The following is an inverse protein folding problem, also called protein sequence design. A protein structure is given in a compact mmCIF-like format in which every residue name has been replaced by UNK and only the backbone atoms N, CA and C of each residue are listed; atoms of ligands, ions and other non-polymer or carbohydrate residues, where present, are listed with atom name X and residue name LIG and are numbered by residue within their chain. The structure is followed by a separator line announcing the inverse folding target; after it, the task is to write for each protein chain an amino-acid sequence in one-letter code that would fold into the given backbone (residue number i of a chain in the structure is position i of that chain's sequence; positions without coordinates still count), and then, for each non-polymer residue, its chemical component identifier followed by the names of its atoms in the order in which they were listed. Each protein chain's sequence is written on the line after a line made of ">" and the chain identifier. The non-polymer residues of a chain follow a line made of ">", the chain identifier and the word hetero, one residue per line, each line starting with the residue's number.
data_IF_775355010364
#
_entry.id   IF_775355010364
#
_cell.length_a   1.000
_cell.length_b   1.000
_cell.length_c   1.000
_cell.angle_alpha   90.00
_cell.angle_beta   90.00
_cell.angle_gamma   90.00
#
_symmetry.space_group_name_H-M   'P 1'
#
loop_
_entity.id
_entity.type
_entity.pdbx_description
1 polymer ?
#
# COMPACT_ATOMS: atom_id res chain seq x y z
N UNK A 1 21.20 10.77 -30.77
CA UNK A 1 21.36 9.39 -29.56
C UNK A 1 21.16 8.45 -29.63
N UNK A 2 21.97 7.31 -29.37
CA UNK A 2 22.70 5.96 -29.68
C UNK A 2 21.35 5.48 -29.15
N UNK A 3 21.18 4.18 -30.11
CA UNK A 3 20.39 3.14 -30.08
C UNK A 3 20.56 2.06 -29.40
N UNK A 4 19.90 1.66 -28.23
CA UNK A 4 20.31 0.82 -27.15
C UNK A 4 19.88 -0.31 -27.12
N UNK A 5 17.69 -0.04 -27.67
CA UNK A 5 17.17 -0.92 -27.98
C UNK A 5 16.80 -1.55 -29.33
N UNK A 6 17.11 -2.20 -30.54
CA UNK A 6 17.25 -2.15 -31.82
C UNK A 6 15.93 -1.78 -32.32
N UNK A 7 14.91 -3.32 -31.37
CA UNK A 7 13.58 -3.36 -31.84
C UNK A 7 12.78 -3.32 -30.41
N UNK A 8 11.74 -2.40 -30.43
CA UNK A 8 11.08 -1.76 -29.45
C UNK A 8 10.01 -1.23 -29.59
N UNK A 9 8.90 -0.95 -28.80
CA UNK A 9 7.48 -0.54 -29.06
C UNK A 9 7.38 -0.01 -27.84
N UNK A 10 6.16 1.37 -27.80
CA UNK A 10 5.68 2.11 -27.34
C UNK A 10 4.25 1.78 -27.07
N UNK A 11 3.82 1.23 -25.85
CA UNK A 11 1.91 1.25 -25.57
C UNK A 11 1.16 2.58 -25.50
N UNK A 12 0.07 3.09 -25.50
CA UNK A 12 -0.35 4.17 -25.02
C UNK A 12 -1.82 3.17 -24.90
N UNK A 13 -1.82 3.10 -23.39
CA UNK A 13 -2.78 2.10 -23.11
C UNK A 13 -4.17 3.03 -22.30
N UNK A 14 -5.51 2.96 -22.93
CA UNK A 14 -6.32 3.40 -22.73
C UNK A 14 -7.93 2.39 -21.98
N UNK A 15 -8.67 2.53 -21.83
CA UNK A 15 -9.75 1.92 -21.30
C UNK A 15 -10.11 0.80 -22.53
N UNK A 16 -10.09 0.82 -23.57
CA UNK A 16 -10.93 0.34 -24.40
C UNK A 16 -10.01 0.31 -26.28
N UNK A 17 -8.98 0.78 -26.25
CA UNK A 17 -7.81 0.67 -26.83
C UNK A 17 -6.45 0.87 -26.14
N UNK A 18 -5.67 0.20 -27.20
CA UNK A 18 -4.11 0.30 -26.97
C UNK A 18 -3.28 0.48 -28.23
N UNK A 19 -2.99 2.11 -28.11
CA UNK A 19 -2.38 2.59 -29.73
C UNK A 19 -0.96 1.52 -29.26
N UNK A 20 0.01 1.26 -30.32
CA UNK A 20 0.83 0.91 -30.27
C UNK A 20 1.80 1.11 -31.37
N UNK A 21 2.92 1.70 -30.76
CA UNK A 21 4.27 2.33 -32.14
C UNK A 21 5.14 1.27 -31.72
N UNK A 22 5.71 0.47 -32.92
CA UNK A 22 6.73 -0.33 -32.95
C UNK A 22 8.50 0.71 -33.59
N UNK A 23 9.24 0.57 -33.27
CA UNK A 23 10.42 1.05 -33.73
C UNK A 23 11.62 -0.30 -34.08
N UNK A 24 12.06 -0.48 -35.50
CA UNK A 24 12.93 -1.54 -35.46
C UNK A 24 13.68 -0.98 -37.06
N UNK A 25 14.80 -1.50 -37.09
CA UNK A 25 15.77 -1.14 -38.39
C UNK A 25 15.41 -1.42 -39.74
N UNK A 26 15.23 -0.52 -40.35
CA UNK A 26 14.90 -0.42 -42.00
C UNK A 26 16.01 -1.37 -42.86
N UNK A 27 15.64 -1.31 -43.62
CA UNK A 27 16.69 -2.28 -44.78
C UNK A 27 17.63 -1.14 -45.40
N UNK A 28 17.71 -0.41 -45.19
CA UNK A 28 18.39 1.07 -45.54
C UNK A 28 19.51 1.29 -44.16
N UNK A 29 19.14 0.59 -43.19
CA UNK A 29 19.63 1.21 -41.94
C UNK A 29 19.48 2.53 -41.31
N UNK A 30 18.53 2.57 -41.69
CA UNK A 30 17.36 3.86 -41.17
C UNK A 30 16.37 2.86 -39.61
N UNK A 31 15.41 3.70 -39.24
CA UNK A 31 14.11 3.35 -38.48
C UNK A 31 13.11 3.22 -39.31
N UNK A 32 12.27 2.01 -39.16
CA UNK A 32 10.69 1.94 -39.62
C UNK A 32 10.15 2.26 -38.08
N UNK A 33 8.92 2.91 -38.37
CA UNK A 33 8.57 3.12 -37.33
C UNK A 33 6.73 2.83 -38.00
N UNK A 34 6.31 1.93 -37.56
CA UNK A 34 4.85 1.55 -37.68
C UNK A 34 3.63 1.98 -36.08
N UNK A 35 2.81 2.39 -36.21
CA UNK A 35 1.38 2.86 -35.51
C UNK A 35 0.42 1.80 -35.83
N UNK A 36 -0.17 0.99 -35.03
CA UNK A 36 -1.33 0.83 -35.13
C UNK A 36 -2.12 0.60 -33.79
N UNK A 37 -3.94 0.88 -34.15
CA UNK A 37 -4.55 0.84 -32.74
C UNK A 37 -5.31 -0.59 -32.82
N UNK A 38 -5.44 -1.34 -31.49
CA UNK A 38 -6.07 -2.46 -31.20
C UNK A 38 -6.83 -2.42 -30.17
N UNK A 39 -8.06 -3.19 -30.02
CA UNK A 39 -8.99 -3.02 -29.05
C UNK A 39 -8.67 -3.78 -27.22
N UNK A 40 -8.66 -3.60 -26.18
CA UNK A 40 -8.42 -4.34 -25.38
C UNK A 40 -9.16 -5.53 -24.74
N UNK A 41 -10.06 -6.20 -25.56
CA UNK A 41 -10.33 -7.62 -25.54
C UNK A 41 -9.24 -8.63 -25.35
N UNK A 42 -9.35 -9.74 -25.01
CA UNK A 42 -8.32 -10.64 -25.40
C UNK A 42 -7.99 -11.27 -26.55
N UNK A 43 -8.82 -11.15 -27.23
CA UNK A 43 -8.67 -11.13 -29.08
C UNK A 43 -7.76 -10.64 -29.08
N UNK A 44 -7.92 -9.05 -29.26
CA UNK A 44 -7.44 -8.10 -29.54
C UNK A 44 -5.90 -7.54 -28.77
N UNK A 45 -5.46 -8.73 -27.93
CA UNK A 45 -4.09 -8.01 -27.03
C UNK A 45 -3.19 -9.43 -27.57
N UNK A 46 -4.60 -10.32 -28.13
CA UNK A 46 -3.50 -11.85 -28.59
C UNK A 46 -2.88 -11.47 -30.06
N UNK A 47 -3.87 -10.69 -30.57
CA UNK A 47 -3.85 -9.86 -31.93
C UNK A 47 -2.48 -8.92 -31.78
N UNK A 48 -2.14 -8.07 -30.74
CA UNK A 48 -1.32 -7.05 -30.48
C UNK A 48 0.10 -7.84 -30.51
N UNK A 49 -0.27 -9.17 -29.54
CA UNK A 49 1.07 -9.94 -29.20
C UNK A 49 1.49 -10.33 -30.57
N UNK A 50 1.30 -11.09 -31.04
CA UNK A 50 1.45 -11.73 -32.63
C UNK A 50 2.02 -10.63 -33.62
N UNK A 51 1.15 -9.25 -33.45
CA UNK A 51 1.79 -8.29 -34.39
C UNK A 51 3.23 -7.82 -33.93
N UNK A 52 3.70 -7.93 -32.71
CA UNK A 52 4.80 -7.36 -32.40
C UNK A 52 5.69 -8.53 -32.54
N UNK A 53 5.10 -9.56 -32.15
CA UNK A 53 6.06 -10.70 -32.99
C UNK A 53 6.23 -10.67 -34.20
N UNK A 54 5.14 -10.09 -35.08
CA UNK A 54 6.11 -9.84 -36.80
C UNK A 54 7.13 -8.96 -37.14
N UNK A 55 6.98 -7.94 -36.00
CA UNK A 55 8.19 -7.07 -36.21
C UNK A 55 9.52 -7.27 -35.67
N UNK A 56 9.45 -8.29 -34.65
CA UNK A 56 10.67 -9.18 -34.01
C UNK A 56 10.77 -7.79 -32.97
N UNK A 57 9.61 -7.76 -32.11
CA UNK A 57 9.72 -6.60 -31.41
C UNK A 57 10.41 -7.64 -29.93
N UNK A 58 11.38 -6.75 -29.32
CA UNK A 58 11.85 -7.35 -27.94
C UNK A 58 11.70 -6.86 -26.66
N UNK A 59 11.25 -5.48 -26.61
CA UNK A 59 11.50 -4.85 -25.68
C UNK A 59 9.85 -3.74 -25.63
N UNK A 60 8.95 -3.60 -24.68
CA UNK A 60 8.00 -3.22 -24.88
C UNK A 60 8.05 -2.31 -24.04
N UNK A 61 7.52 -0.85 -24.13
CA UNK A 61 7.26 0.06 -23.01
C UNK A 61 5.45 0.28 -22.92
N UNK A 62 5.37 0.80 -21.36
CA UNK A 62 4.00 0.87 -21.25
C UNK A 62 4.32 1.68 -20.30
N UNK A 63 2.31 2.28 -20.24
CA UNK A 63 2.39 3.64 -19.10
C UNK A 63 1.40 3.10 -18.20
N UNK A 64 2.06 3.64 -17.20
CA UNK A 64 0.93 2.95 -15.41
C UNK A 64 -0.19 3.70 -15.00
N UNK A 65 -0.91 3.87 -16.37
CA UNK A 65 -2.16 4.46 -16.19
C UNK A 65 -3.52 4.12 -15.62
N UNK A 66 -4.44 4.23 -14.00
CA UNK A 66 -4.99 3.28 -13.27
C UNK A 66 -4.73 2.06 -13.59
N UNK A 67 -5.50 1.48 -14.31
CA UNK A 67 -5.25 -0.37 -13.98
C UNK A 67 -5.35 -0.79 -15.22
N UNK A 68 -5.52 -0.16 -16.03
CA UNK A 68 -5.99 -0.59 -17.38
C UNK A 68 -4.57 -1.22 -18.10
N UNK A 69 -3.22 -0.54 -17.94
CA UNK A 69 -2.25 -1.33 -18.14
C UNK A 69 -2.34 -3.26 -17.88
N UNK A 70 -2.85 -3.60 -16.50
CA UNK A 70 -2.71 -4.72 -15.95
C UNK A 70 -3.03 -5.94 -17.03
N UNK A 71 -3.99 -5.74 -17.71
CA UNK A 71 -4.56 -6.78 -18.90
C UNK A 71 -3.71 -6.83 -20.03
N UNK A 72 -2.84 -5.72 -20.03
CA UNK A 72 -2.19 -5.61 -21.42
C UNK A 72 -0.42 -6.02 -21.02
N UNK A 73 -0.42 -5.50 -19.90
CA UNK A 73 1.15 -6.46 -19.21
C UNK A 73 1.02 -8.34 -19.19
N UNK A 74 0.06 -7.99 -18.35
CA UNK A 74 -0.33 -9.90 -18.31
C UNK A 74 -0.40 -10.92 -18.84
N UNK A 75 -0.72 -10.21 -20.76
CA UNK A 75 -0.72 -10.79 -21.85
C UNK A 75 0.55 -10.91 -22.02
N UNK A 76 0.87 -9.95 -22.47
CA UNK A 76 2.42 -9.48 -22.96
C UNK A 76 3.70 -10.25 -21.93
N UNK A 77 3.78 -10.36 -20.70
CA UNK A 77 4.90 -10.57 -19.80
C UNK A 77 5.87 -11.59 -19.83
N UNK A 78 4.79 -13.11 -20.48
CA UNK A 78 5.68 -14.08 -21.06
C UNK A 78 6.68 -14.13 -22.22
N UNK A 79 6.37 -13.19 -23.45
CA UNK A 79 6.82 -12.64 -24.64
C UNK A 79 8.03 -11.93 -25.13
N UNK A 80 7.66 -10.71 -24.10
CA UNK A 80 8.61 -9.53 -24.18
C UNK A 80 9.26 -9.24 -22.69
N UNK A 81 10.90 -8.41 -22.87
CA UNK A 81 10.92 -7.71 -21.49
C UNK A 81 9.99 -6.41 -21.68
N UNK A 82 8.76 -6.15 -20.44
CA UNK A 82 8.01 -5.34 -20.35
C UNK A 82 8.49 -4.14 -19.26
N UNK A 83 8.75 -3.06 -19.66
CA UNK A 83 8.77 -1.99 -18.76
C UNK A 83 7.83 -1.11 -18.76
N UNK A 84 7.10 -1.27 -17.24
CA UNK A 84 5.97 0.03 -17.01
C UNK A 84 6.34 1.10 -16.24
N UNK A 85 6.20 1.83 -17.01
CA UNK A 85 6.45 3.28 -17.18
C UNK A 85 5.76 4.33 -16.18
N UNK A 86 6.15 5.20 -15.15
CA UNK A 86 5.46 6.04 -14.17
C UNK A 86 5.42 7.42 -15.38
N UNK A 87 4.43 7.91 -15.40
CA UNK A 87 3.93 9.30 -16.50
C UNK A 87 4.74 10.44 -15.49
N UNK A 88 5.03 10.48 -14.04
CA UNK A 88 5.76 11.43 -13.25
C UNK A 88 7.16 11.70 -13.70
N UNK A 89 7.80 10.33 -14.36
CA UNK A 89 8.81 10.30 -14.98
C UNK A 89 9.01 10.75 -16.01
N UNK A 90 8.08 10.44 -16.95
CA UNK A 90 8.13 11.06 -18.69
C UNK A 90 8.27 12.52 -18.64
N UNK A 91 7.43 13.38 -17.47
CA UNK A 91 7.07 14.75 -17.77
C UNK A 91 8.37 15.57 -17.65
N UNK A 92 9.59 14.59 -16.71
CA UNK A 92 11.02 15.10 -16.28
C UNK A 92 11.58 14.59 -17.45
N UNK A 93 11.70 13.75 -18.84
CA UNK A 93 12.51 14.14 -20.04
C UNK A 93 12.26 15.42 -20.61
N UNK A 94 13.71 15.89 -20.94
CA UNK A 94 13.71 17.13 -21.82
C UNK A 94 13.14 16.80 -23.54
N UNK A 95 12.56 17.76 -23.88
CA UNK A 95 12.62 17.56 -25.49
C UNK A 95 11.49 16.90 -26.07
N UNK A 96 10.11 16.45 -25.00
CA UNK A 96 8.88 16.35 -25.23
C UNK A 96 8.27 17.47 -26.49
N UNK A 97 7.61 17.08 -27.70
CA UNK A 97 6.88 18.00 -28.33
C UNK A 97 5.64 17.41 -28.46
N UNK A 98 4.70 18.60 -28.01
CA UNK A 98 4.03 18.53 -27.98
C UNK A 98 2.77 17.93 -29.27
N UNK A 99 3.13 17.47 -30.49
CA UNK A 99 2.43 16.64 -31.33
C UNK A 99 3.04 15.35 -31.74
N UNK A 100 3.74 15.00 -31.16
CA UNK A 100 4.46 13.36 -31.10
C UNK A 100 3.42 12.71 -30.15
N UNK A 101 2.88 11.32 -30.76
CA UNK A 101 1.76 10.13 -29.92
C UNK A 101 2.37 9.74 -28.66
N UNK A 102 1.98 9.58 -27.47
CA UNK A 102 2.45 9.13 -26.15
C UNK A 102 2.95 7.68 -26.48
N UNK A 103 2.50 7.33 -27.66
CA UNK A 103 3.37 5.37 -27.81
C UNK A 103 4.64 5.66 -28.63
N UNK A 104 4.24 6.50 -29.47
CA UNK A 104 5.34 6.89 -30.55
C UNK A 104 7.12 7.41 -29.70
N UNK A 105 6.63 8.54 -28.57
CA UNK A 105 7.54 8.76 -27.63
C UNK A 105 8.01 7.73 -26.57
N UNK A 106 6.83 6.96 -25.96
CA UNK A 106 7.27 5.76 -25.21
C UNK A 106 8.13 5.07 -26.13
N UNK A 107 8.61 4.71 -27.30
CA UNK A 107 9.17 3.77 -28.27
C UNK A 107 10.41 4.52 -27.97
N UNK A 108 10.95 5.51 -28.53
CA UNK A 108 11.88 6.58 -28.77
C UNK A 108 12.34 6.37 -27.71
N UNK A 109 12.00 7.17 -26.34
CA UNK A 109 12.56 6.98 -25.22
C UNK A 109 13.39 5.03 -24.68
N UNK A 110 12.14 4.84 -24.95
CA UNK A 110 12.78 3.05 -25.20
C UNK A 110 14.11 2.87 -25.59
N UNK A 111 14.04 3.30 -27.21
CA UNK A 111 14.65 2.80 -28.06
C UNK A 111 16.17 3.35 -27.30
N UNK A 112 16.32 4.85 -26.88
CA UNK A 112 17.25 5.24 -26.29
C UNK A 112 17.94 4.87 -24.92
N UNK A 113 17.20 3.81 -24.80
CA UNK A 113 17.28 2.99 -22.74
C UNK A 113 17.01 4.45 -21.92
N UNK A 114 16.16 5.26 -22.44
CA UNK A 114 16.14 6.10 -21.21
C UNK A 114 15.06 6.24 -20.36
N UNK A 115 13.85 5.14 -20.44
CA UNK A 115 13.22 4.92 -19.13
C UNK A 115 13.69 4.17 -17.95
N UNK A 116 12.94 4.32 -16.94
CA UNK A 116 13.05 3.95 -15.80
C UNK A 116 11.91 2.82 -15.42
N UNK A 117 12.34 1.68 -15.46
CA UNK A 117 10.94 0.81 -15.25
C UNK A 117 10.21 0.53 -13.60
N UNK A 118 9.01 0.52 -13.78
CA UNK A 118 8.59 0.85 -12.31
C UNK A 118 8.49 -1.11 -11.95
N UNK A 119 8.49 -1.30 -10.89
CA UNK A 119 8.47 -2.72 -10.29
C UNK A 119 7.05 -3.11 -10.55
N UNK A 120 7.09 -4.12 -10.80
CA UNK A 120 5.67 -5.40 -10.95
C UNK A 120 5.69 -6.69 -10.11
N UNK A 121 5.82 -6.78 -9.66
CA UNK A 121 6.00 -7.69 -8.55
C UNK A 121 5.78 -9.42 -9.60
N UNK A 122 6.19 -10.35 -9.47
CA UNK A 122 5.55 -11.78 -9.78
C UNK A 122 4.26 -12.16 -9.60
N UNK A 123 3.33 -13.04 -10.35
CA UNK A 123 1.74 -13.54 -10.57
C UNK A 123 1.73 -13.77 -8.58
N UNK A 124 2.23 -14.88 -8.03
CA UNK A 124 1.75 -14.94 -6.75
C UNK A 124 2.00 -13.33 -5.43
N UNK A 125 2.87 -12.76 -5.81
CA UNK A 125 2.84 -11.77 -5.02
C UNK A 125 2.11 -10.45 -5.40
N UNK A 126 1.71 -10.59 -6.53
CA UNK A 126 0.43 -9.45 -7.12
C UNK A 126 -0.59 -10.12 -6.34
N UNK A 127 -1.48 -11.52 -6.44
CA UNK A 127 -2.34 -11.94 -6.43
C UNK A 127 -2.16 -11.89 -4.75
N UNK A 128 -1.10 -11.79 -3.97
CA UNK A 128 -1.51 -11.84 -2.30
C UNK A 128 -1.02 -10.30 -2.02
N UNK A 129 -0.80 -9.29 -2.90
CA UNK A 129 -0.43 -7.86 -2.77
C UNK A 129 -2.33 -7.59 -3.00
N UNK A 130 -2.89 -8.07 -3.76
CA UNK A 130 -4.52 -7.46 -3.81
C UNK A 130 -5.26 -7.58 -2.67
N UNK A 131 -5.31 -9.14 -2.42
CA UNK A 131 -5.98 -9.60 -1.22
C UNK A 131 -5.40 -9.05 0.22
N UNK A 132 -4.32 -8.10 0.67
CA UNK A 132 -3.48 -7.72 1.50
C UNK A 132 -4.20 -6.39 1.53
N UNK A 133 -4.30 -5.95 0.30
CA UNK A 133 -4.45 -4.20 -0.30
C UNK A 133 -6.05 -4.31 0.46
N UNK A 134 -7.29 -5.16 -0.22
CA UNK A 134 -8.60 -5.29 0.05
C UNK A 134 -8.79 -5.70 1.53
N UNK A 135 -7.78 -6.77 2.03
CA UNK A 135 -8.55 -6.47 3.83
C UNK A 135 -8.16 -5.23 4.29
N UNK A 136 -6.75 -4.42 3.88
CA UNK A 136 -6.87 -3.39 4.51
C UNK A 136 -7.81 -2.19 4.79
N UNK A 137 -8.73 -2.37 3.40
CA UNK A 137 -9.75 -1.66 2.98
C UNK A 137 -11.38 -2.20 3.92
N UNK A 138 -11.14 -3.32 4.09
CA UNK A 138 -12.41 -3.96 4.64
C UNK A 138 -12.32 -3.44 6.41
N UNK A 139 -11.00 -3.72 6.95
CA UNK A 139 -10.42 -3.00 8.47
C UNK A 139 -11.04 -1.49 8.40
N UNK A 140 -10.39 -0.88 7.42
CA UNK A 140 -11.17 0.40 7.36
C UNK A 140 -12.58 0.71 6.76
N UNK A 141 -12.88 -0.10 6.49
CA UNK A 141 -14.56 0.19 6.21
C UNK A 141 -15.43 -0.33 7.86
N UNK A 142 -15.01 -1.92 8.40
CA UNK A 142 -15.44 -2.09 9.90
C UNK A 142 -15.09 -0.80 10.20
N UNK A 143 -13.77 -0.27 10.38
CA UNK A 143 -13.89 1.47 11.52
C UNK A 143 -14.64 2.42 10.94
N UNK A 144 -15.11 2.50 10.12
CA UNK A 144 -16.11 3.51 10.46
C UNK A 144 -17.29 3.15 10.24
N UNK A 145 -17.53 1.65 10.17
CA UNK A 145 -19.29 1.45 10.90
C UNK A 145 -18.92 1.68 12.04
N UNK A 146 -17.91 1.28 13.00
CA UNK A 146 -17.78 1.59 14.36
C UNK A 146 -17.82 3.21 14.74
N UNK A 147 -17.57 3.92 14.12
CA UNK A 147 -17.24 5.33 14.06
C UNK A 147 -18.99 6.13 13.83
N UNK A 148 -19.73 5.11 13.07
CA UNK A 148 -20.96 5.85 12.62
C UNK A 148 -21.97 5.32 13.83
N UNK A 149 -21.71 3.95 14.55
CA UNK A 149 -22.02 3.78 15.68
C UNK A 149 -21.45 4.55 16.81
N UNK A 150 -20.86 4.93 16.88
CA UNK A 150 -20.36 6.11 17.91
C UNK A 150 -21.45 7.05 17.89
N UNK A 151 -21.55 7.94 16.77
CA UNK A 151 -22.21 9.02 16.29
C UNK A 151 -23.85 8.77 16.62
N UNK A 152 -24.14 7.78 16.58
CA UNK A 152 -25.46 7.66 16.53
C UNK A 152 -25.53 7.44 18.23
N UNK A 153 -25.15 6.34 19.19
CA UNK A 153 -24.86 6.72 20.10
C UNK A 153 -24.43 8.04 20.91
N UNK A 154 -24.20 9.39 20.18
CA UNK A 154 -24.09 10.69 20.82
C UNK A 154 -25.02 11.32 20.47
N UNK A 155 -25.93 11.28 19.13
CA UNK A 155 -27.45 11.45 18.80
C UNK A 155 -28.42 10.97 19.71
N UNK A 156 -27.99 9.93 20.26
CA UNK A 156 -29.27 9.59 21.72
C UNK A 156 -28.71 10.01 22.88
N UNK A 157 -27.59 10.72 23.31
CA UNK A 157 -27.31 11.22 24.07
C UNK A 157 -26.70 10.17 25.16
N UNK A 158 -26.07 9.12 25.00
CA UNK A 158 -25.16 7.75 25.47
C UNK A 158 -23.59 8.31 25.64
N UNK A 159 -23.52 7.99 26.27
CA UNK A 159 -22.05 8.76 26.47
C UNK A 159 -21.10 7.53 26.59
N UNK A 160 -21.43 5.90 26.10
CA UNK A 160 -20.51 4.55 26.64
C UNK A 160 -19.10 5.40 25.89
N UNK A 161 -19.06 5.84 24.98
CA UNK A 161 -17.40 5.88 24.33
C UNK A 161 -16.81 6.85 25.21
N UNK A 162 -17.24 7.58 26.47
CA UNK A 162 -15.93 8.36 27.68
C UNK A 162 -16.26 7.16 28.69
N UNK A 163 -16.65 6.09 29.25
CA UNK A 163 -16.29 5.53 29.92
C UNK A 163 -15.58 4.01 29.23
N UNK A 164 -15.91 3.18 28.12
CA UNK A 164 -15.24 2.35 27.50
C UNK A 164 -14.70 2.54 26.50
N UNK A 165 -13.38 2.00 26.52
CA UNK A 165 -12.75 2.09 25.13
C UNK A 165 -12.57 1.52 23.98
N UNK A 166 -13.65 0.38 23.94
CA UNK A 166 -13.83 -0.18 22.89
C UNK A 166 -15.49 -0.59 22.81
N UNK A 167 -16.37 0.30 22.45
CA UNK A 167 -17.66 -0.10 22.24
C UNK A 167 -18.35 -1.25 21.77
N UNK A 168 -17.27 -2.23 20.76
CA UNK A 168 -17.76 -3.59 20.17
C UNK A 168 -17.20 -4.34 21.03
N UNK A 169 -16.21 -4.12 22.33
CA UNK A 169 -15.91 -5.41 22.90
C UNK A 169 -17.21 -5.96 23.42
N UNK A 170 -17.34 -7.06 24.36
CA UNK A 170 -17.71 -8.03 24.75
C UNK A 170 -18.79 -7.34 25.61
N UNK A 171 -18.37 -6.55 26.74
CA UNK A 171 -19.39 -5.62 27.76
C UNK A 171 -20.43 -4.61 26.58
N UNK A 172 -19.38 -3.64 26.03
CA UNK A 172 -20.19 -2.58 25.03
C UNK A 172 -21.47 -3.48 24.03
N UNK A 173 -20.72 -4.26 22.81
CA UNK A 173 -22.17 -4.56 22.31
C UNK A 173 -22.96 -5.56 23.14
N UNK A 174 -22.86 -6.19 24.46
CA UNK A 174 -23.83 -6.62 25.12
C UNK A 174 -24.87 -5.60 25.91
N UNK A 175 -24.10 -4.38 25.66
CA UNK A 175 -25.21 -3.56 26.58
C UNK A 175 -26.38 -2.74 25.60
N UNK A 176 -25.26 -2.57 24.31
CA UNK A 176 -25.74 -2.03 22.45
C UNK A 176 -26.88 -2.81 22.24
N UNK A 177 -26.79 -4.56 22.71
CA UNK A 177 -27.66 -5.36 22.03
C UNK A 177 -28.75 -5.73 22.90
N UNK A 178 -28.77 -4.97 24.16
CA UNK A 178 -29.92 -5.06 25.36
C UNK A 178 -30.88 -4.25 25.01
N UNK A 179 -30.15 -3.33 24.56
CA UNK A 179 -31.08 -1.57 24.15
C UNK A 179 -31.59 -1.85 22.57
N UNK A 180 -31.20 -2.23 21.97
CA UNK A 180 -31.86 -2.43 20.88
C UNK A 180 -32.77 -3.78 21.33
N UNK A 181 -32.58 -4.63 21.96
CA UNK A 181 -33.79 -5.88 22.31
C UNK A 181 -35.17 -5.12 23.08
N UNK A 182 -34.87 -3.36 23.53
CA UNK A 182 -35.86 -2.76 24.18
C UNK A 182 -35.73 -2.77 25.67
N UNK A 183 -34.33 -3.08 26.29
CA UNK A 183 -33.85 -2.94 27.65
C UNK A 183 -33.25 -1.29 27.73
N UNK A 184 -34.63 -0.35 28.59
CA UNK A 184 -34.11 0.92 28.44
C UNK A 184 -33.16 1.32 30.39
N UNK A 185 -33.11 0.68 30.86
CA UNK A 185 -33.09 0.68 32.64
C UNK A 185 -31.28 0.80 32.64
N UNK A 186 -30.72 2.20 32.36
CA UNK A 186 -29.41 2.19 32.70
C UNK A 186 -28.74 1.41 33.76
N UNK A 187 -29.75 0.89 34.86
CA UNK A 187 -28.99 0.08 36.20
C UNK A 187 -28.52 -1.64 35.36
N UNK A 188 -29.69 -2.44 34.62
CA UNK A 188 -29.59 -3.25 34.17
C UNK A 188 -28.78 -3.41 32.92
N UNK A 189 -28.67 -2.80 32.31
CA UNK A 189 -27.85 -2.33 31.04
C UNK A 189 -26.70 -2.47 31.61
N UNK A 190 -26.16 -1.57 32.94
CA UNK A 190 -24.63 -1.33 33.45
C UNK A 190 -24.38 -2.61 33.99
N UNK A 191 -25.09 -3.97 34.20
CA UNK A 191 -24.99 -4.58 35.02
C UNK A 191 -24.19 -6.06 34.32
N UNK A 192 -24.26 -5.57 32.52
CA UNK A 192 -24.01 -6.45 31.37
C UNK A 192 -22.29 -6.13 31.58
N UNK A 193 -21.84 -5.26 32.42
CA UNK A 193 -20.25 -4.69 32.21
C UNK A 193 -19.22 -6.71 33.00
N UNK A 194 -18.38 -6.63 31.89
CA UNK A 194 -17.66 -8.16 32.52
C UNK A 194 -16.07 -7.20 33.04
N UNK A 195 -15.28 -8.03 34.06
CA UNK A 195 -14.35 -7.92 33.98
C UNK A 195 -13.91 -6.51 34.54
N UNK A 196 -12.73 -5.88 34.14
CA UNK A 196 -12.32 -4.85 34.38
C UNK A 196 -12.93 -3.36 34.58
N UNK A 197 -14.54 -3.62 33.93
CA UNK A 197 -15.31 -2.65 33.53
C UNK A 197 -16.80 -2.60 34.60
N UNK A 198 -16.61 -3.39 35.51
CA UNK A 198 -17.48 -3.70 36.58
C UNK A 198 -16.89 -2.73 37.52
N UNK A 199 -15.68 -2.09 38.42
CA UNK A 199 -15.33 -1.29 38.76
C UNK A 199 -15.58 0.10 38.22
N UNK A 200 -16.62 0.29 36.74
CA UNK A 200 -16.77 1.67 37.18
C UNK A 200 -18.56 1.63 36.13
N UNK A 201 -19.34 0.77 37.24
CA UNK A 201 -20.77 0.56 37.44
C UNK A 201 -21.25 2.16 37.64
N UNK A 202 -21.12 3.11 38.50
CA UNK A 202 -21.83 4.26 38.66
C UNK A 202 -21.83 4.82 37.33
N UNK A 203 -20.21 5.02 36.55
CA UNK A 203 -19.78 5.76 35.44
C UNK A 203 -20.98 5.10 34.63
N UNK A 204 -20.99 4.08 34.08
CA UNK A 204 -21.93 3.58 33.10
C UNK A 204 -23.31 3.76 32.88
N UNK A 205 -23.95 3.44 34.47
CA UNK A 205 -24.77 4.12 34.75
C UNK A 205 -25.51 5.65 33.80
N UNK A 206 -24.63 6.64 34.15
CA UNK A 206 -24.63 7.39 34.04
C UNK A 206 -24.72 8.03 32.60
N UNK A 207 -23.41 7.09 32.06
CA UNK A 207 -23.64 7.14 30.93
C UNK A 207 -24.58 6.65 30.00
N UNK A 208 -25.03 5.94 30.67
CA UNK A 208 -26.45 4.82 29.63
C UNK A 208 -27.37 5.89 29.79
N UNK A 209 -27.49 6.88 30.30
CA UNK A 209 -28.77 7.63 30.31
C UNK A 209 -29.10 8.71 29.24
N UNK A 210 -29.81 8.42 28.29
CA UNK A 210 -30.25 9.20 27.19
C UNK A 210 -31.31 9.40 26.62
N UNK A 211 -31.42 9.81 25.57
CA UNK A 211 -32.57 9.71 24.83
C UNK A 211 -32.96 8.75 24.04
N UNK A 212 -33.09 7.54 23.89
CA UNK A 212 -32.70 6.18 22.93
C UNK A 212 -34.12 6.31 22.30
N UNK A 213 -34.44 5.47 21.31
CA UNK A 213 -35.24 5.61 20.08
C UNK A 213 -35.33 4.64 19.33
N UNK A 214 -36.90 4.24 18.80
CA UNK A 214 -36.47 3.05 17.76
C UNK A 214 -35.86 3.32 17.18
N UNK A 215 -35.54 4.14 16.30
CA UNK A 215 -34.53 4.75 14.92
C UNK A 215 -33.16 4.57 15.13
N UNK A 216 -32.81 4.53 16.62
CA UNK A 216 -31.36 4.58 16.94
C UNK A 216 -31.52 3.40 16.90
N UNK A 217 -32.39 2.09 17.83
CA UNK A 217 -31.81 0.76 17.60
C UNK A 217 -32.08 0.05 16.20
N UNK A 218 -32.86 0.51 15.17
CA UNK A 218 -32.22 0.53 13.76
C UNK A 218 -31.29 0.42 13.49
N UNK A 219 -30.93 1.80 13.68
CA UNK A 219 -29.46 2.10 12.73
C UNK A 219 -28.63 1.05 13.62
N UNK A 220 -28.56 1.08 14.71
CA UNK A 220 -27.28 -0.15 15.09
C UNK A 220 -27.55 -1.13 15.36
N UNK A 221 -28.68 -1.97 14.92
CA UNK A 221 -29.09 -3.09 14.42
C UNK A 221 -28.38 -3.24 12.86
N UNK A 222 -28.97 -2.38 11.76
CA UNK A 222 -28.09 -2.33 10.64
C UNK A 222 -26.80 -2.53 10.58
N UNK A 223 -26.08 -1.28 11.44
CA UNK A 223 -24.48 -1.50 11.66
C UNK A 223 -23.88 -2.65 11.88
N UNK A 224 -24.33 -3.27 13.11
CA UNK A 224 -23.86 -4.64 13.77
C UNK A 224 -23.95 -5.69 12.47
N UNK A 225 -25.24 -5.98 12.19
CA UNK A 225 -25.45 -6.98 10.34
C UNK A 225 -24.19 -6.67 9.97
N UNK A 226 -23.56 -5.24 9.55
CA UNK A 226 -22.46 -5.38 9.01
C UNK A 226 -21.28 -4.97 9.25
N UNK A 227 -21.09 -4.69 10.52
CA UNK A 227 -19.93 -5.38 11.27
C UNK A 227 -19.55 -6.64 11.46
N UNK A 228 -20.01 -7.36 11.36
CA UNK A 228 -20.22 -9.06 11.72
C UNK A 228 -20.16 -9.39 10.49
N UNK A 229 -20.73 -8.73 9.05
CA UNK A 229 -20.43 -9.56 7.48
C UNK A 229 -19.03 -8.98 7.55
N UNK A 230 -18.59 -7.86 7.70
CA UNK A 230 -17.30 -7.32 7.44
C UNK A 230 -15.96 -8.04 8.88
N UNK A 231 -16.42 -8.94 9.35
CA UNK A 231 -15.89 -9.43 10.39
C UNK A 231 -15.55 -10.72 9.87
N UNK A 232 -16.03 -11.29 9.36
CA UNK A 232 -16.45 -12.38 8.44
C UNK A 232 -15.67 -12.54 7.30
N UNK A 233 -15.96 -11.34 6.65
CA UNK A 233 -14.94 -11.38 5.63
C UNK A 233 -13.29 -11.60 6.24
N UNK A 234 -13.30 -10.55 6.63
CA UNK A 234 -11.79 -10.69 7.29
C UNK A 234 -11.32 -11.72 7.58
N UNK A 235 -11.99 -12.91 8.43
CA UNK A 235 -11.63 -13.96 8.89
C UNK A 235 -11.29 -14.69 7.28
N UNK A 236 -12.28 -14.59 6.31
CA UNK A 236 -11.54 -15.85 5.08
C UNK A 236 -10.83 -14.89 4.31
N UNK A 237 -10.84 -13.90 4.13
CA UNK A 237 -9.48 -12.83 3.45
C UNK A 237 -8.28 -13.53 4.16
N UNK A 238 -8.40 -13.74 5.81
CA UNK A 238 -7.14 -13.83 6.66
C UNK A 238 -6.80 -15.20 6.36
N UNK A 239 -7.38 -16.59 6.27
CA UNK A 239 -7.19 -17.31 5.64
C UNK A 239 -6.24 -17.72 4.75
N UNK A 240 -7.22 -17.05 3.50
CA UNK A 240 -6.87 -17.09 2.30
C UNK A 240 -5.54 -16.59 2.26
N UNK A 241 -5.08 -15.57 2.30
CA UNK A 241 -3.92 -14.80 2.74
C UNK A 241 -2.72 -15.91 3.12
N UNK A 242 -3.06 -16.40 4.11
CA UNK A 242 -2.13 -17.38 5.30
C UNK A 242 -1.95 -19.00 4.29
N UNK A 243 -2.70 -19.26 3.23
CA UNK A 243 -2.51 -20.66 2.63
C UNK A 243 -1.17 -19.93 1.45
N UNK A 244 -1.66 -18.58 0.99
CA UNK A 244 -0.82 -18.49 -0.08
C UNK A 244 0.84 -17.90 0.67
N UNK A 245 1.02 -17.46 1.89
CA UNK A 245 1.89 -17.19 2.39
C UNK A 245 3.09 -18.44 2.89
N UNK A 246 2.94 -19.54 2.71
CA UNK A 246 3.43 -20.60 2.96
C UNK A 246 4.98 -20.51 2.55
N UNK A 247 5.38 -20.42 1.21
CA UNK A 247 6.62 -20.28 0.47
C UNK A 247 7.66 -19.04 1.05
N UNK A 248 6.75 -18.12 2.09
CA UNK A 248 7.75 -16.95 2.58
C UNK A 248 7.67 -16.69 3.99
N UNK A 249 7.21 -17.85 4.55
CA UNK A 249 7.64 -18.53 6.36
C UNK A 249 8.80 -17.71 6.23
N UNK A 250 9.95 -18.51 6.53
CA UNK A 250 10.87 -17.64 6.64
C UNK A 250 11.34 -16.22 6.64
N UNK A 251 10.73 -15.70 5.54
CA UNK A 251 10.91 -14.27 5.68
C UNK A 251 9.77 -13.41 6.89
N UNK A 252 9.39 -14.09 6.48
CA UNK A 252 7.50 -13.58 8.06
C UNK A 252 8.63 -13.34 9.83
N UNK A 253 8.99 -15.13 9.41
CA UNK A 253 9.86 -15.05 11.03
C UNK A 253 11.15 -13.96 11.28
N UNK A 254 11.73 -13.74 9.52
CA UNK A 254 12.71 -12.54 9.92
C UNK A 254 12.30 -11.45 10.25
N UNK A 255 11.43 -11.15 9.71
CA UNK A 255 10.36 -9.79 9.86
C UNK A 255 10.01 -9.53 11.15
N UNK A 256 9.22 -10.51 11.59
CA UNK A 256 8.74 -10.64 12.77
C UNK A 256 9.66 -10.17 14.33
N UNK A 257 11.11 -10.60 14.18
CA UNK A 257 11.99 -9.67 14.91
C UNK A 257 12.62 -8.63 15.25
N UNK A 258 11.65 -7.78 14.39
CA UNK A 258 12.21 -6.82 14.00
C UNK A 258 10.87 -5.88 15.26
N UNK A 259 11.27 -5.19 16.16
CA UNK A 259 10.29 -4.26 17.25
C UNK A 259 9.07 -3.41 16.40
N UNK A 260 8.07 -3.84 16.97
CA UNK A 260 7.16 -3.30 16.32
C UNK A 260 6.24 -3.41 14.99
N UNK A 261 6.94 -5.04 14.40
CA UNK A 261 6.32 -5.43 13.24
C UNK A 261 6.02 -6.62 13.91
N UNK A 262 4.45 -6.65 13.29
CA UNK A 262 3.82 -8.15 13.93
C UNK A 262 3.54 -9.06 12.49
N UNK A 263 2.84 -9.99 12.80
CA UNK A 263 3.12 -10.86 11.35
C UNK A 263 1.81 -10.25 10.10
N UNK A 264 0.93 -9.48 10.64
CA UNK A 264 -0.19 -8.48 10.05
C UNK A 264 1.07 -7.83 8.69
N UNK A 265 2.10 -6.78 9.89
CA UNK A 265 2.84 -5.90 8.82
C UNK A 265 3.86 -6.70 8.49
N UNK A 266 3.98 -7.50 8.98
CA UNK A 266 5.48 -8.54 8.19
C UNK A 266 5.03 -8.77 6.55
N UNK A 267 3.35 -9.87 6.94
CA UNK A 267 2.57 -9.84 5.53
C UNK A 267 2.76 -8.81 4.40
N UNK A 268 2.57 -7.62 5.01
CA UNK A 268 1.95 -6.30 4.30
C UNK A 268 3.47 -5.68 3.61
N UNK A 269 4.30 -6.24 4.22
CA UNK A 269 5.92 -6.09 3.59
C UNK A 269 6.45 -6.66 2.74
N UNK A 270 5.71 -8.08 2.81
CA UNK A 270 6.06 -9.00 1.72
C UNK A 270 5.64 -8.27 0.98
N UNK A 271 4.27 -8.69 0.96
CA UNK A 271 3.26 -8.29 -0.28
C UNK A 271 3.35 -7.08 -1.67
N UNK A 272 4.34 -6.21 -0.82
CA UNK A 272 4.32 -4.91 -1.41
C UNK A 272 5.84 -5.03 -1.53
N UNK A 273 6.79 -5.57 -1.08
CA UNK A 273 8.07 -5.87 -1.67
C UNK A 273 8.20 -6.25 -2.46
N UNK A 274 7.10 -7.42 -2.70
CA UNK A 274 8.04 -8.67 -3.35
C UNK A 274 8.86 -10.01 -3.06
N UNK A 275 9.21 -9.77 -1.50
CA UNK A 275 9.73 -10.96 -1.22
C UNK A 275 11.23 -10.64 -1.59
N UNK A 276 11.60 -10.35 -2.35
CA UNK A 276 13.20 -9.46 -3.02
C UNK A 276 13.39 -8.23 -2.49
N UNK A 277 14.83 -8.70 -1.73
CA UNK A 277 15.27 -7.14 -0.69
C UNK A 277 16.53 -6.70 -1.68
N UNK A 278 16.57 -7.55 -2.70
CA UNK A 278 17.96 -7.45 -3.76
C UNK A 278 17.73 -5.99 -4.52
N UNK A 279 16.31 -5.69 -4.61
CA UNK A 279 16.03 -5.18 -5.41
C UNK A 279 16.26 -2.76 -5.02
N UNK A 280 16.37 -3.23 -3.54
CA UNK A 280 16.91 -1.93 -2.89
C UNK A 280 18.25 -2.04 -2.12
N UNK A 281 19.42 -1.53 -2.94
CA UNK A 281 20.38 -1.21 -2.82
C UNK A 281 21.00 -0.77 -1.22
N UNK A 282 19.96 0.08 -0.84
CA UNK A 282 20.23 0.40 0.73
C UNK A 282 18.66 0.63 1.27
N UNK A 283 18.44 0.41 2.62
CA UNK A 283 17.76 0.91 3.21
C UNK A 283 16.83 2.59 3.05
N UNK A 284 17.82 3.37 2.21
CA UNK A 284 17.11 4.89 1.79
C UNK A 284 16.53 4.26 0.71
N UNK A 285 16.81 3.68 -0.32
CA UNK A 285 15.76 3.16 -1.64
C UNK A 285 14.66 2.70 -0.82
N UNK A 286 14.39 1.77 -0.14
CA UNK A 286 13.11 1.60 0.65
C UNK A 286 12.20 2.56 0.95
N UNK A 287 12.81 3.40 1.45
CA UNK A 287 12.29 4.16 1.94
C UNK A 287 11.80 5.25 1.20
N UNK A 288 12.65 5.77 0.45
CA UNK A 288 12.33 6.59 -0.81
C UNK A 288 11.11 6.36 -1.58
N UNK A 289 11.25 4.53 -2.12
CA UNK A 289 9.91 4.21 -2.65
C UNK A 289 8.82 3.97 -1.72
N UNK A 290 9.06 3.72 -0.36
CA UNK A 290 7.76 3.61 0.29
C UNK A 290 7.05 5.32 1.08
N UNK A 291 7.95 6.46 0.43
CA UNK A 291 7.35 8.01 0.60
C UNK A 291 7.08 7.99 1.63
N UNK A 292 8.48 7.60 2.16
CA UNK A 292 9.25 8.11 4.02
C UNK A 292 10.00 9.43 3.87
N UNK A 293 10.32 9.36 2.50
CA UNK A 293 11.28 10.69 2.63
C UNK A 293 10.87 11.85 1.58
N UNK A 294 11.49 12.98 2.67
CA UNK A 294 10.74 13.95 1.94
C UNK A 294 10.85 14.33 0.72
N UNK A 295 10.21 15.38 -0.13
CA UNK A 295 10.76 15.81 -1.42
C UNK A 295 11.77 17.07 -1.48
N UNK A 296 13.04 16.63 -2.01
CA UNK A 296 13.28 17.66 -2.25
C UNK A 296 12.66 18.88 -3.10
N UNK A 297 12.43 19.69 -2.72
CA UNK A 297 11.69 21.25 -3.27
C UNK A 297 12.24 22.47 -3.38
N UNK A 298 13.56 22.32 -3.92
CA UNK A 298 14.70 23.47 -3.46
C UNK A 298 14.56 24.57 -5.12
N UNK A 299 14.75 26.00 -4.79
CA UNK A 299 15.13 26.79 -6.35
C UNK A 299 15.67 27.43 -5.90
N UNK A 300 17.42 27.80 -6.64
CA UNK A 300 17.71 28.78 -6.10
C UNK A 300 18.03 28.86 -4.52
N UNK A 301 18.56 28.14 -3.79
CA UNK A 301 18.37 27.72 -2.61
C UNK A 301 17.30 28.29 -1.34
N UNK A 302 16.21 28.19 -2.10
CA UNK A 302 14.91 28.58 -1.14
C UNK A 302 14.14 26.78 -0.89
N UNK A 303 14.00 26.45 0.05
CA UNK A 303 13.34 25.58 0.32
C UNK A 303 11.62 25.58 0.42
N UNK A 304 11.18 25.48 -1.24
CA UNK A 304 9.43 25.22 -0.79
C UNK A 304 8.37 24.24 -0.46
N UNK A 305 8.69 23.10 -0.17
CA UNK A 305 8.44 22.05 0.43
C UNK A 305 8.96 21.12 0.90
N UNK A 306 8.83 20.47 2.56
CA UNK A 306 9.14 19.46 3.00
C UNK A 306 8.50 18.54 2.56
N UNK A 307 7.11 18.23 2.17
CA UNK A 307 6.13 17.32 1.81
C UNK A 307 6.79 16.09 1.36
N UNK A 308 6.87 14.68 1.80
CA UNK A 308 7.20 13.46 1.32
C UNK A 308 6.53 13.23 0.04
N UNK A 309 6.67 12.84 -0.75
CA UNK A 309 6.54 12.42 -2.61
C UNK A 309 5.21 11.31 -2.07
N UNK A 310 4.19 11.30 -3.41
CA UNK A 310 3.60 10.18 -3.85
C UNK A 310 4.61 8.71 -3.90
N UNK A 311 3.80 8.03 -2.92
CA UNK A 311 4.33 6.66 -3.22
C UNK A 311 3.91 5.47 -2.86
N UNK A 312 4.29 3.99 -2.86
CA UNK A 312 3.47 2.94 -1.71
C UNK A 312 2.70 3.43 -0.83
N UNK A 313 1.25 3.85 -0.76
CA UNK A 313 0.55 3.95 0.30
C UNK A 313 0.72 2.91 1.60
N UNK A 314 0.35 1.84 1.66
CA UNK A 314 0.08 0.87 1.97
C UNK A 314 1.60 0.60 2.87
N UNK A 315 2.19 0.43 1.98
CA UNK A 315 3.98 -0.01 2.84
C UNK A 315 3.97 1.14 3.47
N UNK A 316 3.65 2.32 3.47
CA UNK A 316 3.90 3.87 4.22
C UNK A 316 3.14 3.06 5.39
N UNK A 317 1.90 3.16 5.38
CA UNK A 317 1.25 2.85 6.41
C UNK A 317 1.66 1.78 7.51
N UNK A 318 1.82 0.55 7.37
CA UNK A 318 2.43 -0.36 7.59
C UNK A 318 3.59 -0.07 8.39
N UNK A 319 4.71 0.74 7.86
CA UNK A 319 5.82 1.28 8.63
C UNK A 319 5.70 2.25 9.45
N UNK A 320 4.77 3.13 9.41
CA UNK A 320 4.82 3.64 10.43
C UNK A 320 3.97 3.15 11.53
N UNK A 321 3.21 2.30 11.32
CA UNK A 321 2.48 1.28 12.69
C UNK A 321 3.73 0.63 12.97
N UNK A 322 3.77 -0.14 12.60
CA UNK A 322 5.56 -0.64 13.01
C UNK A 322 6.53 0.39 13.94
N UNK A 323 6.76 1.33 13.21
CA UNK A 323 7.26 2.36 14.29
C UNK A 323 6.82 2.80 15.60
N UNK A 324 4.70 2.72 15.44
CA UNK A 324 4.42 3.29 16.92
C UNK A 324 4.84 2.18 17.86
N UNK A 325 4.32 0.74 17.45
CA UNK A 325 4.92 -0.25 17.93
C UNK A 325 5.83 -0.39 18.38
N UNK A 326 7.00 -0.18 17.61
CA UNK A 326 8.56 -0.22 18.27
C UNK A 326 8.75 1.00 19.35
N UNK A 327 8.24 2.02 19.72
CA UNK A 327 8.36 3.23 20.50
C UNK A 327 7.49 2.59 21.54
N UNK A 328 6.77 1.69 22.05
CA UNK A 328 6.23 1.10 23.10
C UNK A 328 6.68 0.20 23.26
N UNK A 329 7.77 -0.70 22.62
CA UNK A 329 8.16 -1.68 23.50
C UNK A 329 9.76 -1.26 24.22
N UNK A 330 9.54 -1.24 25.68
CA UNK A 330 10.38 -0.96 26.91
C UNK A 330 11.71 -1.38 26.41
N UNK A 331 12.58 -0.75 26.47
CA UNK A 331 14.11 -1.09 26.50
C UNK A 331 14.46 -1.28 25.25
N UNK A 332 13.98 -1.00 24.25
CA UNK A 332 14.57 -0.66 23.13
C UNK A 332 15.05 0.32 22.12
N UNK A 333 16.14 -0.02 21.66
CA UNK A 333 17.00 0.82 20.76
C UNK A 333 16.06 2.65 20.26
N UNK A 334 14.85 1.46 19.80
CA UNK A 334 14.21 2.50 19.02
C UNK A 334 13.42 3.05 19.82
N UNK A 335 13.24 3.10 20.91
CA UNK A 335 12.27 3.52 22.03
C UNK A 335 13.55 4.57 23.03
N UNK A 336 14.17 4.01 23.23
CA UNK A 336 15.42 5.47 23.57
C UNK A 336 15.59 6.53 22.56
N UNK A 337 15.74 5.80 21.14
CA UNK A 337 15.80 7.02 20.51
C UNK A 337 14.49 7.97 20.22
N UNK A 338 13.59 7.52 20.05
CA UNK A 338 12.35 8.13 20.02
C UNK A 338 12.12 9.52 21.16
N UNK A 339 12.86 8.70 22.63
CA UNK A 339 12.64 9.70 23.47
C UNK A 339 13.50 11.23 23.39
N UNK A 340 14.75 10.60 22.61
CA UNK A 340 16.00 11.84 22.42
C UNK A 340 15.28 12.71 21.56
N UNK A 341 14.65 12.38 20.73
CA UNK A 341 14.23 13.48 19.42
C UNK A 341 12.79 13.83 19.96
N UNK A 342 12.07 13.30 20.70
CA UNK A 342 11.25 13.64 21.29
C UNK A 342 11.53 15.04 21.91
N UNK A 343 12.54 15.07 22.85
CA UNK A 343 13.29 15.82 23.65
C UNK A 343 13.49 17.19 23.28
N UNK A 344 14.02 17.02 21.89
CA UNK A 344 14.57 18.00 21.30
C UNK A 344 13.57 19.27 20.16
N UNK A 345 12.41 18.59 19.51
CA UNK A 345 11.58 18.74 19.19
C UNK A 345 10.45 19.06 19.57
N UNK A 346 10.25 18.70 20.72
CA UNK A 346 8.19 18.99 21.35
C UNK A 346 7.67 17.52 21.18
N UNK A 347 7.53 16.95 22.51
CA UNK A 347 6.63 15.33 22.34
C UNK A 347 4.94 16.75 22.47
N UNK A 348 4.61 16.86 21.43
CA UNK A 348 2.96 17.46 21.50
C UNK A 348 1.93 16.74 22.65
N UNK A 349 2.43 17.45 23.50
CA UNK A 349 1.07 17.98 24.34
C UNK A 349 0.11 18.76 23.84
N UNK A 350 -1.36 18.67 23.60
CA UNK A 350 -2.44 19.07 22.58
C UNK A 350 -2.15 20.77 23.19
N UNK A 351 -1.74 21.36 21.70
CA UNK A 351 -1.98 22.90 22.16
C UNK A 351 -1.49 23.29 20.86
N UNK A 352 -2.63 24.36 20.66
CA UNK A 352 -3.21 25.02 19.08
C UNK A 352 -1.65 25.94 19.08
N UNK A 353 -1.01 25.28 18.50
CA UNK A 353 0.15 26.18 17.79
C UNK A 353 0.53 25.77 16.13
N UNK A 354 1.14 26.88 15.85
CA UNK A 354 1.71 26.48 14.25
C UNK A 354 2.79 26.24 14.29
N UNK A 355 2.74 24.82 13.86
CA UNK A 355 4.20 24.68 13.87
C UNK A 355 4.74 23.22 14.34
N UNK A 356 3.50 21.98 14.72
CA UNK A 356 3.61 20.84 15.50
C UNK A 356 4.20 20.09 14.43
N UNK A 357 5.00 19.05 14.75
CA UNK A 357 5.26 17.50 13.20
C UNK A 357 4.38 16.87 14.28
N UNK A 358 3.61 16.34 13.10
CA UNK A 358 2.47 14.89 13.26
C UNK A 358 3.75 14.20 14.10
N UNK A 359 3.37 12.97 15.16
CA UNK A 359 4.10 11.91 15.84
C UNK A 359 4.26 10.79 14.10
N UNK A 360 4.06 11.16 13.22
CA UNK A 360 4.49 10.43 11.61
C UNK A 360 5.36 11.09 11.51
N UNK A 361 5.95 12.13 11.53
CA UNK A 361 6.73 12.94 10.77
C UNK A 361 8.17 12.67 11.62
N UNK A 362 7.79 12.43 13.58
CA UNK A 362 8.63 11.48 13.67
C UNK A 362 9.02 10.27 13.41
N UNK A 363 8.20 9.30 13.32
CA UNK A 363 8.72 7.82 12.51
C UNK A 363 9.14 8.26 11.61
N UNK A 364 8.85 8.99 10.69
CA UNK A 364 9.86 9.68 8.87
C UNK A 364 10.88 10.03 9.47
N UNK A 365 11.02 10.43 10.37
CA UNK A 365 12.74 11.59 10.33
C UNK A 365 13.22 10.42 11.12
N UNK A 366 12.89 9.46 11.79
CA UNK A 366 13.67 7.98 12.68
C UNK A 366 13.82 6.88 11.04
N UNK A 367 12.78 6.68 10.08
CA UNK A 367 13.07 5.96 9.01
C UNK A 367 14.53 7.21 8.02
N UNK A 368 14.64 7.71 8.54
CA UNK A 368 15.95 8.17 7.51
C UNK A 368 17.33 8.23 8.37
N UNK A 369 17.61 8.36 9.57
CA UNK A 369 18.84 7.57 10.01
C UNK A 369 19.29 6.34 10.69
N UNK A 370 20.33 6.09 9.36
CA UNK A 370 21.39 4.59 10.26
C UNK A 370 20.66 3.46 10.88
N UNK A 371 19.39 3.44 11.79
CA UNK A 371 19.08 2.45 12.23
C UNK A 371 17.93 1.69 11.84
N UNK A 372 16.98 1.97 11.42
CA UNK A 372 16.81 1.19 10.31
C UNK A 372 17.70 0.32 9.44
N UNK A 373 18.76 1.02 8.98
CA UNK A 373 19.82 0.34 8.30
C UNK A 373 20.36 -1.21 9.08
N UNK A 374 20.31 -0.89 10.15
CA UNK A 374 20.96 -2.20 11.14
C UNK A 374 19.93 -3.72 10.92
N UNK A 375 18.40 -3.40 11.06
CA UNK A 375 17.50 -3.83 10.94
C UNK A 375 17.15 -4.16 9.94
N UNK A 376 17.13 -3.45 8.45
CA UNK A 376 17.26 -3.74 7.49
C UNK A 376 18.22 -4.61 7.03
N UNK A 377 19.49 -3.90 6.81
CA UNK A 377 20.53 -4.62 6.88
C UNK A 377 20.75 -5.90 7.29
N UNK A 378 20.17 -6.47 7.91
CA UNK A 378 20.19 -8.07 8.21
C UNK A 378 19.02 -8.81 7.93
N UNK A 379 18.06 -8.51 7.23
CA UNK A 379 17.35 -8.46 6.04
C UNK A 379 17.85 -8.27 4.69
N UNK A 380 18.44 -7.32 4.13
CA UNK A 380 19.19 -7.34 2.89
C UNK A 380 20.47 -8.50 2.70
N UNK A 381 20.66 -9.36 3.81
CA UNK A 381 22.03 -10.24 3.97
C UNK A 381 21.07 -11.16 4.71
N UNK A 382 20.14 -11.42 4.98
CA UNK A 382 19.33 -12.64 5.27
C UNK A 382 18.81 -13.76 4.18
N UNK A 383 18.02 -12.75 3.23
CA UNK A 383 18.10 -13.08 1.91
C UNK A 383 18.37 -14.20 1.28
N UNK A 384 18.27 -15.26 0.94
CA UNK A 384 19.13 -16.30 0.46
C UNK A 384 19.41 -16.15 -0.90
N UNK A 385 21.08 -15.84 -1.32
CA UNK A 385 21.21 -15.56 -2.56
C UNK A 385 20.56 -16.13 -3.47
N UNK A 386 19.70 -16.02 -4.61
CA UNK A 386 19.31 -17.24 -5.83
C UNK A 386 20.41 -17.64 -5.92
N UNK A 387 21.02 -19.04 -5.66
CA UNK A 387 21.48 -19.79 -6.84
C UNK A 387 20.95 -19.35 -8.18
N UNK A 388 22.50 -18.49 -9.37
CA UNK A 388 21.81 -18.83 -10.23
C UNK A 388 21.40 -19.28 -10.95
N UNK A 389 19.83 -19.36 -11.86
CA UNK A 389 19.65 -20.44 -12.66
C UNK A 389 20.81 -20.99 -14.05
N UNK A 390 21.00 -21.84 -14.10
CA UNK A 390 22.22 -21.92 -15.11
C UNK A 390 21.60 -21.64 -16.33
N UNK A 391 22.32 -20.48 -16.73
CA UNK A 391 21.92 -20.10 -17.98
C UNK A 391 21.99 -21.48 -19.11
N UNK A 392 20.88 -21.89 -19.63
CA UNK A 392 20.98 -22.58 -20.87
C UNK A 392 21.56 -22.55 -21.87
N UNK A 393 23.11 -22.91 -21.56
CA UNK A 393 24.17 -22.82 -22.88
C UNK A 393 24.33 -24.23 -22.76
N UNK A 394 24.36 -24.58 -24.32
CA UNK A 394 24.73 -25.76 -24.88
C UNK A 394 23.81 -27.02 -24.75
N UNK A 395 23.48 -27.00 -25.60
CA UNK A 395 23.45 -28.26 -26.62
C UNK A 395 23.40 -28.61 -28.26
N UNK A 396 24.20 -28.39 -28.81
CA UNK A 396 24.49 -28.45 -30.08
C UNK A 396 23.58 -29.30 -31.25
#
# INVERSE_FOLDING_TARGET
>A
MDVVMTRCAGLDVHQATVVATVRVPDDQGGRRVVTDTFGTMTADLLALRDWLHAYGVTHVALESTGVYWKPVYYMLEDAFTLLLINMQELKRVPGRKTDVKDSEWLAQLLECGLLRPSFVPPPPIRELRDLTRYRVQQVRDRSQEVNRLCKVLEDAGLKLTTVITDVMGKSGRAMLQALVDGTTDPAVLAELARGKLRKKLPELRRALQGRFRPHHAFLIEQIFAKIDFLDEALERLTTEIDQRLVPFEPMLTALDTIPGVDRIGAISIVAETGGDMTRFLTAGHLCSWGAMCPGQNESAGKRRSGKTRKGNRYLRGTLIQAGLGAMRKNGSALQARYHRVARHRGAQEGGRGRGASDPRDCVLHHARRRDLRGAWGRLLHSAPRRESCPSARQAT
#
